data_IF_617231195476
#
_entry.id   IF_617231195476
#
_cell.length_a   1.000
_cell.length_b   1.000
_cell.length_c   1.000
_cell.angle_alpha   90.00
_cell.angle_beta   90.00
_cell.angle_gamma   90.00
#
_symmetry.space_group_name_H-M   'P 1'
#
loop_
_entity.id
_entity.type
_entity.pdbx_description
1 polymer ?
#
# COMPACT_ATOMS: atom_id res chain seq x y z
N UNK A 1 -13.53 -9.43 17.12
CA UNK A 1 -13.44 -7.97 16.31
C UNK A 1 -12.32 -7.19 16.97
N UNK A 2 -11.11 -6.70 15.97
CA UNK A 2 -10.58 -6.13 16.26
C UNK A 2 -11.03 -4.42 15.97
N UNK A 3 -10.54 -3.40 16.04
CA UNK A 3 -10.61 -2.11 15.51
C UNK A 3 -9.70 -1.54 14.52
N UNK A 4 -8.08 -2.01 14.51
CA UNK A 4 -7.14 -1.25 13.63
C UNK A 4 -6.00 -2.90 13.49
N UNK A 5 -5.02 -2.12 12.77
CA UNK A 5 -3.87 -2.65 12.35
C UNK A 5 -2.82 -1.82 13.01
N UNK A 6 -2.02 -2.11 14.18
CA UNK A 6 -1.25 -1.24 15.22
C UNK A 6 0.40 -1.44 14.15
N UNK A 7 1.02 -0.50 13.81
CA UNK A 7 2.12 -0.75 13.27
C UNK A 7 2.75 0.64 12.84
N UNK A 8 4.01 0.52 11.95
CA UNK A 8 4.93 1.64 11.97
C UNK A 8 4.92 1.31 10.02
N UNK A 9 4.72 0.12 9.73
CA UNK A 9 4.57 -0.22 8.55
C UNK A 9 3.16 0.25 7.35
N UNK A 10 3.36 1.31 6.32
CA UNK A 10 2.54 1.40 5.67
C UNK A 10 1.75 0.56 4.92
N UNK A 11 2.40 -0.61 4.40
CA UNK A 11 2.16 -1.62 3.61
C UNK A 11 0.33 -2.25 4.19
N UNK A 12 0.52 -2.22 5.44
CA UNK A 12 -1.41 -2.65 5.93
C UNK A 12 -2.37 -1.97 5.39
N UNK A 13 -2.12 -0.56 4.37
CA UNK A 13 -3.28 -0.27 3.53
C UNK A 13 -3.19 -0.67 2.73
N UNK A 14 -2.01 -0.92 1.87
CA UNK A 14 -2.31 -1.85 0.56
C UNK A 14 -2.66 -3.31 0.79
N UNK A 15 -1.93 -3.82 1.42
CA UNK A 15 -3.07 -5.19 2.38
C UNK A 15 -4.86 -5.47 2.43
N UNK A 16 -4.79 -3.59 2.51
CA UNK A 16 -6.87 -3.12 2.88
C UNK A 16 -7.30 -3.33 4.25
N UNK A 17 -6.04 -3.11 5.30
CA UNK A 17 -6.60 -2.75 6.45
C UNK A 17 -6.88 -1.35 6.62
N UNK A 18 -8.81 -1.50 7.29
CA UNK A 18 -9.79 -0.62 6.46
C UNK A 18 -8.84 0.92 7.76
N UNK A 19 -8.22 0.38 8.95
CA UNK A 19 -7.63 1.63 9.36
C UNK A 19 -6.45 1.26 10.02
N UNK A 20 -5.14 1.89 9.99
CA UNK A 20 -3.81 1.78 10.53
C UNK A 20 -3.70 3.09 11.68
N UNK A 21 -2.87 2.51 12.63
CA UNK A 21 -2.64 3.28 13.56
C UNK A 21 -1.17 3.59 13.93
N UNK A 22 -0.35 4.38 13.54
CA UNK A 22 0.76 4.75 14.07
C UNK A 22 1.14 5.07 15.61
N UNK A 23 2.67 5.04 15.74
CA UNK A 23 3.34 5.65 16.71
C UNK A 23 2.39 5.16 18.25
N UNK A 24 1.77 3.76 18.14
CA UNK A 24 1.05 3.52 19.09
C UNK A 24 2.33 2.19 20.19
N UNK A 25 3.04 2.01 19.92
CA UNK A 25 4.19 1.27 20.12
C UNK A 25 5.69 2.11 20.33
N UNK A 26 5.58 3.47 20.00
CA UNK A 26 6.93 4.53 20.86
C UNK A 26 6.17 4.96 22.34
N UNK A 27 7.73 4.43 22.76
CA UNK A 27 7.79 4.82 23.93
C UNK A 27 6.70 6.48 24.64
N UNK A 28 6.19 6.18 25.68
CA UNK A 28 5.62 7.56 26.05
C UNK A 28 6.63 8.75 26.31
N UNK A 29 7.69 8.98 26.44
CA UNK A 29 8.53 9.74 26.58
C UNK A 29 8.72 10.23 25.37
N UNK A 30 8.37 9.64 24.25
CA UNK A 30 8.36 10.56 23.03
C UNK A 30 7.20 11.81 22.71
N UNK A 31 6.25 11.35 23.71
CA UNK A 31 4.94 12.40 23.47
C UNK A 31 4.34 12.84 21.97
N UNK A 32 4.83 11.50 21.32
CA UNK A 32 4.03 11.85 19.70
C UNK A 32 2.58 11.22 19.86
N UNK A 33 1.54 12.15 19.42
CA UNK A 33 0.40 11.65 19.28
C UNK A 33 0.20 10.17 18.33
N UNK A 34 -0.88 9.64 18.35
CA UNK A 34 -1.36 8.20 17.81
C UNK A 34 -1.57 9.18 16.22
N UNK A 35 -1.54 8.45 15.62
CA UNK A 35 -1.79 8.82 13.98
C UNK A 35 -2.78 8.12 13.49
N UNK A 36 -4.03 8.08 12.94
CA UNK A 36 -4.38 7.29 12.89
C UNK A 36 -4.92 7.63 11.19
N UNK A 37 -4.90 6.32 10.14
CA UNK A 37 -4.87 6.78 8.83
C UNK A 37 -6.26 5.23 8.28
N UNK A 38 -7.26 6.28 7.94
CA UNK A 38 -8.63 5.70 7.41
C UNK A 38 -8.14 5.24 5.90
N UNK A 39 -8.25 4.02 5.60
CA UNK A 39 -8.15 3.61 3.82
C UNK A 39 -9.31 4.35 3.26
N UNK A 40 -10.83 4.10 3.60
CA UNK A 40 -11.54 4.84 2.80
C UNK A 40 -11.56 6.60 2.25
N UNK A 41 -10.84 6.65 3.43
CA UNK A 41 -10.66 8.52 3.49
C UNK A 41 -9.42 8.54 2.39
N UNK A 42 -8.67 7.90 2.37
CA UNK A 42 -7.30 7.89 1.40
C UNK A 42 -7.79 7.68 -0.12
N UNK A 43 -8.42 6.71 -0.58
CA UNK A 43 -8.59 5.98 -1.56
C UNK A 43 -9.94 7.02 -2.08
N UNK A 44 -10.66 8.08 -1.09
CA UNK A 44 -11.65 8.81 -1.89
C UNK A 44 -11.14 10.03 -2.05
N UNK A 45 -10.31 10.70 -1.36
CA UNK A 45 -9.61 12.03 -1.46
C UNK A 45 -8.32 11.53 -2.74
N UNK A 46 -7.94 10.41 -3.17
CA UNK A 46 -7.06 10.18 -4.30
C UNK A 46 -8.05 9.72 -5.03
N UNK A 47 -9.46 9.29 -5.25
CA UNK A 47 -10.05 8.62 -6.05
C UNK A 47 -10.02 7.75 -6.93
N UNK A 48 -9.28 7.00 -6.17
CA UNK A 48 -8.61 5.49 -6.86
C UNK A 48 -9.85 4.23 -5.93
N UNK A 49 -9.62 3.24 -6.65
CA UNK A 49 -10.32 1.51 -6.01
C UNK A 49 -8.96 1.08 -5.41
N UNK A 50 -9.27 0.41 -4.66
CA UNK A 50 -8.25 -0.68 -3.89
C UNK A 50 -7.01 -1.07 -4.79
N UNK A 51 -7.94 -1.29 -6.37
CA UNK A 51 -6.55 -2.18 -6.70
C UNK A 51 -5.90 -1.17 -7.37
N UNK A 52 -6.23 0.24 -7.73
CA UNK A 52 -5.50 1.17 -8.27
C UNK A 52 -4.57 1.87 -7.64
N UNK A 53 -5.06 1.73 -6.06
CA UNK A 53 -4.40 2.24 -4.95
C UNK A 53 -2.60 0.98 -4.83
N UNK A 54 -2.93 0.03 -4.69
CA UNK A 54 -1.95 -0.87 -4.55
C UNK A 54 -1.14 -0.78 -6.01
N UNK A 55 -1.74 -0.67 -7.13
CA UNK A 55 -0.77 0.02 -7.96
C UNK A 55 -0.01 0.93 -7.92
N UNK A 56 -0.70 2.40 -7.53
CA UNK A 56 0.04 3.41 -6.76
C UNK A 56 1.24 2.66 -5.65
N UNK A 57 0.96 1.89 -5.00
CA UNK A 57 2.08 1.30 -4.00
C UNK A 57 3.28 0.91 -4.50
N UNK A 58 2.82 -0.31 -5.49
CA UNK A 58 4.03 -0.66 -6.04
C UNK A 58 4.95 0.24 -7.18
N UNK A 59 4.02 1.32 -7.55
CA UNK A 59 4.92 2.18 -8.65
C UNK A 59 5.45 3.75 -7.71
N UNK A 60 5.29 3.89 -6.70
CA UNK A 60 6.06 4.64 -5.14
C UNK A 60 7.43 3.17 -4.93
N UNK A 61 6.94 2.19 -5.05
CA UNK A 61 8.32 1.24 -4.37
C UNK A 61 7.61 0.87 -3.32
N UNK A 62 7.61 -0.93 -3.32
CA UNK A 62 7.27 -1.55 -2.19
C UNK A 62 8.42 -2.53 -2.20
N UNK A 63 8.63 -3.35 -0.61
CA UNK A 63 9.36 -4.54 -0.67
C UNK A 63 9.37 -5.53 -1.40
N UNK A 64 8.48 -5.95 -2.15
CA UNK A 64 8.09 -6.91 -2.81
C UNK A 64 8.38 -7.02 -4.36
N UNK A 65 8.90 -5.99 -5.34
CA UNK A 65 9.13 -5.61 -6.35
C UNK A 65 10.07 -4.58 -6.77
N UNK A 66 11.07 -4.77 -7.47
CA UNK A 66 11.69 -3.30 -8.00
C UNK A 66 10.80 -2.11 -8.50
N UNK A 67 11.09 -0.66 -8.77
CA UNK A 67 10.32 0.26 -9.06
C UNK A 67 10.81 1.01 -10.48
N UNK A 68 10.25 1.75 -11.23
CA UNK A 68 10.36 2.97 -12.43
C UNK A 68 11.74 3.61 -11.76
N UNK A 69 12.62 3.59 -12.13
CA UNK A 69 13.80 4.58 -12.02
C UNK A 69 12.72 6.21 -12.09
N UNK A 70 12.88 6.75 -11.60
CA UNK A 70 13.08 8.51 -11.89
C UNK A 70 11.54 8.85 -11.66
N UNK A 71 10.30 7.75 -11.54
CA UNK A 71 9.35 7.79 -11.16
C UNK A 71 8.92 7.91 -9.72
N UNK A 72 8.74 9.04 -8.82
CA UNK A 72 8.56 9.38 -7.55
C UNK A 72 7.61 9.09 -6.86
N UNK A 73 6.95 9.74 -5.95
CA UNK A 73 5.45 9.60 -5.35
C UNK A 73 4.44 10.78 -5.93
N UNK A 74 4.95 12.02 -6.18
CA UNK A 74 3.87 12.90 -7.30
C UNK A 74 3.45 12.08 -8.43
N UNK A 75 4.48 11.74 -9.37
CA UNK A 75 4.42 10.99 -11.19
C UNK A 75 3.79 9.87 -10.55
N UNK A 76 3.41 9.29 -9.75
CA UNK A 76 3.08 8.13 -9.41
C UNK A 76 1.75 8.59 -9.48
N UNK A 77 0.90 9.13 -8.59
CA UNK A 77 -0.33 9.65 -8.09
C UNK A 77 -0.44 10.35 -10.03
N UNK A 78 -0.46 11.02 -10.52
CA UNK A 78 -0.25 11.75 -11.90
C UNK A 78 -0.79 10.34 -12.63
N UNK A 79 0.26 9.24 -13.34
CA UNK A 79 0.05 8.61 -13.83
C UNK A 79 -1.04 7.64 -13.53
N UNK A 80 -1.25 6.64 -12.40
CA UNK A 80 -2.23 6.17 -11.88
C UNK A 80 -3.67 6.50 -12.05
N UNK A 81 -3.75 8.06 -11.75
CA UNK A 81 -5.18 8.67 -11.89
C UNK A 81 -5.74 8.66 -13.21
N UNK A 82 -4.66 8.85 -14.42
CA UNK A 82 -4.55 8.89 -15.64
C UNK A 82 -4.82 7.71 -16.37
N UNK A 83 -4.45 6.79 -15.96
CA UNK A 83 -4.16 5.25 -16.50
C UNK A 83 -4.93 4.17 -15.83
N UNK A 84 -4.71 4.05 -14.27
CA UNK A 84 -5.76 3.48 -13.79
C UNK A 84 -5.20 2.33 -13.74
N UNK A 85 -4.02 1.46 -14.25
CA UNK A 85 -3.15 0.57 -13.92
C UNK A 85 -1.60 0.41 -14.28
N UNK A 86 -0.99 -0.07 -13.85
CA UNK A 86 0.66 -0.07 -14.30
C UNK A 86 0.69 -0.41 -15.33
N UNK A 87 -0.01 -1.45 -16.37
CA UNK A 87 -0.07 -2.19 -17.80
C UNK A 87 -0.19 -0.84 -19.06
N UNK A 88 -1.47 0.03 -18.60
CA UNK A 88 -1.92 1.17 -19.30
C UNK A 88 -0.62 2.57 -19.44
N UNK A 89 -0.11 2.71 -17.78
CA UNK A 89 0.95 3.30 -17.43
C UNK A 89 2.12 3.11 -18.70
N UNK A 90 2.54 1.26 -18.76
CA UNK A 90 3.71 1.22 -19.64
C UNK A 90 3.49 1.65 -20.92
N UNK A 91 2.27 1.20 -21.39
CA UNK A 91 1.89 1.21 -22.75
C UNK A 91 1.92 2.97 -23.40
N UNK A 92 1.69 3.75 -22.29
CA UNK A 92 1.96 4.86 -22.47
C UNK A 92 2.88 5.98 -22.42
N UNK A 93 4.06 4.99 -21.84
CA UNK A 93 4.97 6.11 -20.85
C UNK A 93 6.45 6.14 -21.72
N UNK A 94 7.12 7.04 -21.84
CA UNK A 94 8.56 6.84 -22.37
C UNK A 94 8.96 5.88 -21.98
N UNK A 95 9.50 4.85 -22.89
CA UNK A 95 10.10 3.84 -22.41
C UNK A 95 12.21 4.32 -22.25
N UNK A 96 12.57 5.41 -22.93
CA UNK A 96 13.79 5.75 -22.97
C UNK A 96 14.31 6.55 -22.51
N UNK A 97 13.18 6.78 -21.36
CA UNK A 97 13.40 8.36 -20.32
C UNK A 97 13.35 7.60 -19.05
N UNK A 98 11.95 6.84 -19.32
CA UNK A 98 11.54 5.70 -18.01
C UNK A 98 11.41 4.35 -18.13
N UNK A 99 12.67 3.59 -18.29
CA UNK A 99 12.98 2.04 -18.57
C UNK A 99 12.13 1.08 -17.47
N UNK A 100 11.32 0.20 -17.58
CA UNK A 100 11.19 -0.75 -16.82
C UNK A 100 12.17 -1.39 -16.16
N UNK A 101 11.77 -1.93 -14.66
CA UNK A 101 12.98 -3.09 -14.41
C UNK A 101 12.85 -4.04 -15.08
N UNK A 102 14.25 -4.83 -15.75
CA UNK A 102 13.96 -6.25 -15.98
C UNK A 102 13.62 -7.21 -15.33
N UNK A 103 12.71 -8.19 -15.97
CA UNK A 103 11.93 -9.03 -15.44
C UNK A 103 10.73 -8.56 -14.43
N UNK A 104 10.16 -6.90 -14.37
CA UNK A 104 9.99 -7.16 -13.36
C UNK A 104 8.71 -7.06 -13.13
N UNK A 105 8.62 -8.16 -11.59
CA UNK A 105 7.37 -8.91 -11.44
C UNK A 105 6.30 -8.23 -10.68
N UNK A 106 6.02 -7.05 -11.00
CA UNK A 106 4.80 -6.13 -10.45
C UNK A 106 3.65 -6.89 -10.57
N UNK A 107 3.02 -8.01 -11.55
CA UNK A 107 2.09 -8.60 -11.00
C UNK A 107 2.34 -9.23 -9.94
N UNK A 108 3.17 -10.08 -9.55
CA UNK A 108 3.25 -10.66 -8.49
C UNK A 108 3.49 -10.30 -7.09
N UNK A 109 3.39 -9.28 -7.56
CA UNK A 109 3.39 -8.27 -6.00
C UNK A 109 2.00 -7.36 -6.21
N UNK A 110 1.24 -7.42 -7.27
CA UNK A 110 0.00 -7.35 -6.65
C UNK A 110 -1.04 -8.40 -5.86
N UNK A 111 -0.41 -9.56 -6.86
CA UNK A 111 -1.10 -10.88 -6.33
C UNK A 111 -1.24 -10.75 -4.96
N UNK A 112 0.06 -10.88 -4.61
CA UNK A 112 0.50 -10.71 -3.08
C UNK A 112 -0.25 -9.58 -2.08
N UNK A 113 -0.32 -8.49 -2.58
CA UNK A 113 -0.94 -7.47 -1.87
C UNK A 113 -2.90 -7.85 -2.07
N UNK A 114 -3.49 -8.29 -3.17
CA UNK A 114 -4.83 -8.48 -2.95
C UNK A 114 -4.92 -10.10 -2.92
N UNK A 115 -4.32 -10.82 -2.44
CA UNK A 115 -4.76 -12.34 -1.93
C UNK A 115 -3.38 -12.55 -1.03
N UNK A 116 -3.39 -12.06 -0.04
CA UNK A 116 -2.43 -12.55 0.51
C UNK A 116 -2.46 -14.01 1.85
N UNK A 117 -1.69 -14.29 2.24
CA UNK A 117 -1.37 -15.57 3.24
C UNK A 117 -2.20 -14.79 4.20
N UNK A 118 -3.46 -15.13 5.08
CA UNK A 118 -3.30 -14.28 6.29
C UNK A 118 -4.58 -15.98 7.25
N UNK A 119 -4.34 -16.08 8.15
CA UNK A 119 -5.39 -16.78 9.17
C UNK A 119 -6.45 -15.99 8.89
N UNK A 120 -7.62 -17.47 9.33
CA UNK A 120 -8.94 -17.09 9.39
C UNK A 120 -9.28 -16.47 10.26
N UNK A 121 -9.71 -15.23 10.45
CA UNK A 121 -9.76 -14.38 11.73
C UNK A 121 -10.95 -15.12 12.71
N UNK A 122 -12.01 -16.25 11.92
CA UNK A 122 -12.86 -16.37 12.69
C UNK A 122 -12.57 -17.95 13.61
N UNK A 123 -11.20 -18.54 13.60
CA UNK A 123 -10.07 -19.37 14.14
C UNK A 123 -9.37 -18.74 15.20
N UNK A 124 -9.72 -17.27 15.06
CA UNK A 124 -8.41 -16.98 16.49
C UNK A 124 -9.09 -16.32 17.70
N UNK A 125 -9.06 -17.28 18.39
CA UNK A 125 -9.89 -17.05 19.90
C UNK A 125 -8.52 -15.71 20.57
N UNK A 126 -9.08 -14.32 20.77
CA UNK A 126 -8.18 -13.78 22.01
C UNK A 126 -8.46 -13.47 22.93
N UNK A 127 -7.83 -13.97 23.90
CA UNK A 127 -7.68 -13.98 25.69
C UNK A 127 -6.62 -13.14 26.30
N UNK A 128 -7.47 -12.13 27.25
CA UNK A 128 -6.36 -11.30 28.03
C UNK A 128 -6.51 -12.36 29.58
N UNK A 129 -5.29 -12.35 30.13
CA UNK A 129 -5.52 -12.99 31.13
C UNK A 129 -4.22 -11.77 32.24
N UNK A 130 -4.73 -11.95 33.16
CA UNK A 130 -4.15 -10.92 34.14
C UNK A 130 -2.91 -12.70 34.79
#
# INVERSE_FOLDING_TARGET
RILATATEDMDALTFGSDMCLRHLTFSEARKMPIQEIHLDVVLKELRLTQREFIDLCILMGCDYTDSIRGIGPKKSIELIQKHKSIEEILRNLDEKKYPAPEDWNFTGARDLFEHPEVADPETVELKWCE
#
